data_IF_973268472244
#
_entry.id   IF_973268472244
#
_cell.length_a   1.000
_cell.length_b   1.000
_cell.length_c   1.000
_cell.angle_alpha   90.00
_cell.angle_beta   90.00
_cell.angle_gamma   90.00
#
_symmetry.space_group_name_H-M   'P 1'
#
loop_
_entity.id
_entity.type
_entity.pdbx_description
1 polymer ?
#
# COMPACT_ATOMS: atom_id res chain seq x y z
N UNK A 1 -12.72 -5.43 -7.04
CA UNK A 1 -10.93 -5.26 -6.24
C UNK A 1 -11.28 -5.69 -4.85
N UNK A 2 -11.76 -5.75 -3.77
CA UNK A 2 -12.04 -6.41 -2.62
C UNK A 2 -11.87 -7.95 -2.58
N UNK A 3 -12.75 -8.42 -3.15
CA UNK A 3 -13.41 -10.07 -3.59
C UNK A 3 -11.78 -10.63 -3.83
N UNK A 4 -11.22 -10.32 -5.27
CA UNK A 4 -10.44 -10.09 -6.15
C UNK A 4 -8.79 -10.63 -5.15
N UNK A 5 -8.85 -9.18 -4.88
CA UNK A 5 -6.90 -9.09 -3.72
C UNK A 5 -7.21 -10.48 -2.89
N UNK A 6 -8.26 -10.58 -2.22
CA UNK A 6 -8.73 -11.85 -1.25
C UNK A 6 -8.35 -13.08 -2.05
N UNK A 7 -8.66 -13.19 -3.14
CA UNK A 7 -8.83 -14.94 -4.14
C UNK A 7 -7.16 -14.55 -4.88
N UNK A 8 -6.29 -13.52 -5.17
CA UNK A 8 -5.06 -13.32 -5.21
C UNK A 8 -4.21 -13.59 -4.46
N UNK A 9 -4.46 -13.26 -3.19
CA UNK A 9 -3.99 -13.74 -2.07
C UNK A 9 -3.84 -14.95 -2.04
N UNK A 10 -5.02 -15.78 -1.72
CA UNK A 10 -4.94 -17.14 -1.43
C UNK A 10 -4.42 -17.84 -3.28
N UNK A 11 -4.26 -17.53 -3.93
CA UNK A 11 -3.76 -17.95 -5.05
C UNK A 11 -2.33 -18.06 -5.15
N UNK A 12 -1.48 -16.66 -4.82
CA UNK A 12 -0.01 -16.82 -4.48
C UNK A 12 0.16 -17.48 -3.43
N UNK A 13 -0.55 -17.76 -2.52
CA UNK A 13 0.11 -18.77 -1.28
C UNK A 13 -0.26 -19.97 -1.84
N UNK A 14 -1.30 -20.59 -2.50
CA UNK A 14 -1.25 -21.94 -3.28
C UNK A 14 -0.07 -21.87 -4.37
N UNK A 15 -0.23 -21.41 -5.29
CA UNK A 15 0.72 -21.45 -6.74
C UNK A 15 2.19 -20.91 -6.62
N UNK A 16 2.08 -19.88 -6.09
CA UNK A 16 3.39 -19.22 -5.59
C UNK A 16 3.28 -17.78 -5.85
N UNK A 17 4.22 -16.81 -5.61
CA UNK A 17 4.59 -15.65 -5.67
C UNK A 17 4.53 -15.25 -7.58
N UNK A 18 5.90 -15.61 -7.78
CA UNK A 18 6.08 -15.54 -9.07
C UNK A 18 4.77 -16.04 -10.49
N UNK A 19 4.13 -16.97 -9.59
CA UNK A 19 3.24 -16.72 -11.18
C UNK A 19 2.03 -15.96 -11.43
N UNK A 20 1.74 -15.65 -9.74
CA UNK A 20 0.70 -15.23 -9.64
C UNK A 20 0.95 -14.02 -10.12
N UNK A 21 1.68 -13.10 -9.96
CA UNK A 21 2.31 -11.90 -10.50
C UNK A 21 2.29 -11.67 -11.82
N UNK A 22 2.39 -13.03 -12.50
CA UNK A 22 2.69 -13.06 -14.22
C UNK A 22 0.85 -13.01 -14.88
N UNK A 23 0.32 -13.79 -13.72
CA UNK A 23 -1.12 -14.11 -14.16
C UNK A 23 -1.87 -12.93 -14.15
N UNK A 24 -1.54 -12.26 -12.90
CA UNK A 24 -2.08 -10.49 -12.59
C UNK A 24 -1.86 -9.70 -14.02
N UNK A 25 -0.23 -9.72 -14.24
CA UNK A 25 -0.36 -8.66 -15.37
C UNK A 25 -0.58 -9.04 -16.69
N UNK A 26 -0.71 -10.13 -16.63
CA UNK A 26 -1.42 -11.16 -18.25
C UNK A 26 -2.85 -10.59 -18.32
N UNK A 27 -3.54 -10.55 -16.88
CA UNK A 27 -4.77 -10.23 -16.26
C UNK A 27 -5.36 -8.62 -16.90
N UNK A 28 -4.36 -7.89 -16.46
CA UNK A 28 -4.17 -6.36 -16.57
C UNK A 28 -4.13 -6.18 -18.30
N UNK A 29 -3.35 -7.45 -19.16
CA UNK A 29 -3.25 -7.02 -20.39
C UNK A 29 -4.65 -7.35 -20.91
N UNK A 30 -5.75 -7.60 -20.61
CA UNK A 30 -6.69 -7.74 -21.07
C UNK A 30 -7.41 -6.31 -21.34
N UNK A 31 -6.96 -5.01 -20.97
CA UNK A 31 -7.44 -4.36 -20.79
C UNK A 31 -7.33 -3.45 -22.52
N UNK A 32 -6.31 -3.92 -22.86
CA UNK A 32 -6.49 -3.80 -24.67
C UNK A 32 -7.59 -4.19 -25.36
N UNK A 33 -8.29 -5.20 -25.23
CA UNK A 33 -9.85 -5.19 -25.34
C UNK A 33 -10.97 -3.89 -25.68
N UNK A 34 -10.31 -2.90 -24.47
CA UNK A 34 -11.15 -1.62 -24.20
C UNK A 34 -11.43 -0.95 -25.93
N UNK A 35 -10.06 -1.18 -26.95
CA UNK A 35 -10.17 -0.42 -27.97
C UNK A 35 -10.74 -0.79 -28.79
N UNK A 36 -11.29 -1.80 -28.67
CA UNK A 36 -12.17 -2.45 -29.87
C UNK A 36 -13.38 -2.86 -29.69
N UNK A 37 -14.13 -2.66 -28.23
CA UNK A 37 -15.30 -2.70 -27.94
C UNK A 37 -15.79 -1.37 -28.11
N UNK A 38 -17.14 -1.10 -28.74
CA UNK A 38 -17.87 -0.10 -29.53
C UNK A 38 -19.17 -0.17 -28.46
N UNK A 39 -19.65 -1.17 -27.74
CA UNK A 39 -20.49 -1.46 -26.56
C UNK A 39 -20.46 -1.08 -25.79
N UNK A 40 -21.21 -0.79 -24.88
CA UNK A 40 -20.76 0.36 -23.26
C UNK A 40 -21.38 -0.82 -22.24
N UNK A 41 -21.86 -1.65 -22.55
CA UNK A 41 -22.09 -2.69 -21.62
C UNK A 41 -20.59 -3.66 -21.64
N UNK A 42 -20.58 -4.06 -23.14
CA UNK A 42 -19.26 -4.91 -22.82
C UNK A 42 -17.91 -4.46 -22.88
N UNK A 43 -17.48 -2.90 -23.15
CA UNK A 43 -16.56 -2.16 -22.32
C UNK A 43 -16.66 -1.95 -20.73
N UNK A 44 -18.04 -2.53 -20.16
CA UNK A 44 -18.13 -2.54 -18.32
C UNK A 44 -17.37 -3.68 -18.02
N UNK A 45 -17.58 -4.81 -18.85
CA UNK A 45 -17.60 -6.07 -18.52
C UNK A 45 -16.21 -6.20 -18.57
N UNK A 46 -15.17 -5.89 -19.91
CA UNK A 46 -13.99 -6.45 -19.70
C UNK A 46 -13.32 -4.96 -18.64
N UNK A 47 -13.73 -3.40 -18.46
CA UNK A 47 -13.07 -3.24 -17.31
C UNK A 47 -13.28 -4.16 -16.04
N UNK A 48 -14.40 -4.58 -15.99
CA UNK A 48 -14.66 -5.78 -14.43
C UNK A 48 -13.60 -6.69 -14.76
N UNK A 49 -13.61 -6.98 -15.72
CA UNK A 49 -12.69 -8.43 -15.79
C UNK A 49 -11.11 -8.28 -15.69
N UNK A 50 -10.85 -6.75 -16.29
CA UNK A 50 -9.22 -6.76 -16.19
C UNK A 50 -9.20 -6.01 -14.91
N UNK A 51 -9.87 -5.71 -13.70
CA UNK A 51 -9.83 -5.27 -12.43
C UNK A 51 -9.91 -6.18 -11.65
N UNK A 52 -10.76 -7.28 -11.85
CA UNK A 52 -10.45 -8.79 -11.46
C UNK A 52 -9.12 -9.58 -11.28
N UNK A 53 -8.41 -9.80 -12.49
CA UNK A 53 -7.25 -10.29 -12.48
C UNK A 53 -5.85 -9.52 -12.41
N UNK A 54 -6.19 -8.26 -12.64
CA UNK A 54 -5.02 -7.30 -12.08
C UNK A 54 -4.75 -7.02 -11.27
N UNK A 55 -5.67 -6.95 -9.67
CA UNK A 55 -6.06 -6.44 -8.76
C UNK A 55 -5.25 -6.61 -7.48
N UNK A 56 -4.43 -8.34 -7.84
CA UNK A 56 -3.42 -8.51 -6.96
C UNK A 56 -1.99 -8.38 -7.30
N UNK A 57 -1.88 -7.88 -8.33
CA UNK A 57 -0.41 -7.71 -9.42
C UNK A 57 0.19 -6.88 -8.09
N UNK A 58 -0.36 -5.31 -7.93
CA UNK A 58 0.63 -4.70 -6.56
C UNK A 58 1.02 -5.50 -5.16
N UNK A 59 0.00 -6.42 -4.90
CA UNK A 59 0.16 -7.03 -3.29
C UNK A 59 1.15 -7.81 -3.58
N UNK A 60 1.10 -8.99 -5.09
CA UNK A 60 1.83 -9.95 -4.64
C UNK A 60 2.96 -9.49 -4.76
N UNK A 61 3.47 -8.61 -5.92
CA UNK A 61 4.86 -8.24 -6.31
C UNK A 61 5.76 -7.59 -5.20
N UNK A 62 4.75 -6.29 -4.64
CA UNK A 62 5.42 -6.33 -3.06
C UNK A 62 5.92 -7.21 -2.08
N UNK A 63 5.21 -8.32 -2.05
CA UNK A 63 5.19 -9.84 -1.20
C UNK A 63 6.55 -10.28 -1.94
N UNK A 64 6.45 -10.31 -3.00
CA UNK A 64 7.43 -11.06 -3.40
C UNK A 64 8.99 -10.12 -2.85
N UNK A 65 9.03 -8.84 -3.39
CA UNK A 65 9.87 -8.37 -3.31
C UNK A 65 10.54 -8.11 -1.67
N UNK A 66 9.19 -8.05 -0.91
CA UNK A 66 9.91 -8.20 0.66
C UNK A 66 10.26 -9.35 0.99
N UNK A 67 10.29 -10.51 0.12
CA UNK A 67 10.73 -12.02 0.72
C UNK A 67 11.44 -12.27 -0.09
N UNK A 68 11.94 -11.97 -1.27
CA UNK A 68 13.39 -12.12 -2.17
C UNK A 68 14.43 -10.66 -0.97
N UNK A 69 13.91 -9.78 -0.72
CA UNK A 69 15.12 -8.80 -0.05
C UNK A 69 15.34 -8.95 1.50
N UNK A 70 16.63 -8.87 1.89
CA UNK A 70 16.92 -9.16 2.96
C UNK A 70 16.16 -8.41 3.74
N UNK A 71 16.64 -8.89 4.88
CA UNK A 71 16.10 -7.88 6.32
C UNK A 71 16.41 -6.55 6.20
N UNK A 72 17.55 -6.17 6.43
CA UNK A 72 17.91 -5.12 6.02
C UNK A 72 17.36 -3.72 5.34
N UNK A 73 17.44 -4.96 4.36
CA UNK A 73 16.81 -4.02 2.89
C UNK A 73 15.15 -3.81 2.28
N UNK A 74 14.68 -4.35 3.02
CA UNK A 74 13.36 -4.51 3.44
C UNK A 74 12.43 -3.03 3.19
N UNK A 75 13.17 -2.40 4.15
CA UNK A 75 12.74 -0.54 3.79
C UNK A 75 13.30 0.37 2.71
N UNK A 76 14.28 -0.11 2.30
CA UNK A 76 14.45 0.28 0.98
C UNK A 76 13.88 -0.31 -0.52
N UNK A 77 13.97 -1.30 -0.71
CA UNK A 77 12.52 -2.18 -1.35
C UNK A 77 11.35 -1.62 -1.16
N UNK A 78 10.87 -1.50 -0.42
CA UNK A 78 9.38 -0.47 -0.26
C UNK A 78 9.76 0.60 -0.56
N UNK A 79 10.31 1.82 -0.31
CA UNK A 79 10.81 3.03 -0.88
C UNK A 79 10.95 3.28 -2.49
N UNK A 80 11.54 2.25 -2.92
CA UNK A 80 12.11 2.21 -4.44
C UNK A 80 10.46 1.59 -4.89
N UNK A 81 10.12 1.34 -4.38
CA UNK A 81 8.89 0.62 -4.97
C UNK A 81 8.01 1.30 -5.12
N UNK A 82 7.35 2.64 -3.81
CA UNK A 82 6.74 3.71 -3.88
C UNK A 82 7.18 4.81 -5.01
N UNK A 83 8.16 4.54 -5.07
CA UNK A 83 8.74 5.92 -5.77
C UNK A 83 8.73 4.96 -7.23
N UNK A 84 9.04 3.99 -7.86
CA UNK A 84 8.21 3.37 -9.03
C UNK A 84 7.00 3.85 -9.42
N UNK A 85 5.91 4.17 -8.41
CA UNK A 85 4.72 3.86 -8.47
C UNK A 85 4.47 5.40 -8.82
N UNK A 86 4.92 6.42 -8.46
CA UNK A 86 5.27 8.09 -8.67
C UNK A 86 5.72 7.93 -9.62
N UNK A 87 6.61 7.43 -10.13
CA UNK A 87 7.66 7.67 -11.69
C UNK A 87 6.32 7.23 -12.41
N UNK A 88 5.90 6.13 -12.72
CA UNK A 88 4.49 5.44 -12.79
C UNK A 88 3.47 6.72 -13.52
N UNK A 89 3.19 7.16 -12.64
CA UNK A 89 2.08 8.46 -12.29
C UNK A 89 2.38 9.48 -13.27
N UNK A 90 3.32 9.94 -13.17
CA UNK A 90 4.17 11.18 -13.88
C UNK A 90 4.15 10.78 -15.15
N UNK A 91 5.07 9.46 -15.61
CA UNK A 91 4.88 9.04 -17.15
C UNK A 91 3.34 8.76 -17.85
N UNK A 92 2.31 8.25 -16.82
CA UNK A 92 0.56 8.30 -17.51
C UNK A 92 0.35 10.02 -17.78
N UNK A 93 0.76 10.77 -17.39
CA UNK A 93 0.52 12.42 -17.38
C UNK A 93 1.14 12.97 -18.48
N UNK A 94 2.09 12.68 -18.61
CA UNK A 94 2.85 12.71 -19.85
C UNK A 94 2.48 11.99 -21.46
N UNK A 95 2.07 10.83 -20.68
CA UNK A 95 1.74 10.12 -21.98
C UNK A 95 0.41 10.44 -22.24
N UNK A 96 -0.14 11.27 -21.50
CA UNK A 96 -2.19 11.79 -21.52
C UNK A 96 -1.58 12.81 -22.23
N UNK A 97 -0.56 13.64 -21.77
CA UNK A 97 -0.11 15.03 -22.37
C UNK A 97 -0.16 14.98 -23.69
N UNK A 98 0.71 14.33 -24.39
CA UNK A 98 0.85 13.96 -25.35
C UNK A 98 0.27 13.17 -26.70
N UNK A 99 -0.57 12.02 -25.80
CA UNK A 99 -1.69 11.37 -26.85
C UNK A 99 -3.05 11.91 -26.68
N UNK A 100 -3.55 12.56 -27.31
CA UNK A 100 -4.94 13.25 -26.84
C UNK A 100 -6.26 12.54 -27.33
N UNK A 101 -5.81 11.16 -27.87
CA UNK A 101 -7.00 10.46 -28.27
C UNK A 101 -6.97 8.89 -27.16
N UNK A 102 -7.94 8.70 -26.40
CA UNK A 102 -7.83 7.77 -25.10
C UNK A 102 -7.49 6.32 -25.41
N UNK A 103 -7.91 6.06 -26.61
CA UNK A 103 -7.76 4.41 -27.03
C UNK A 103 -6.08 4.31 -26.99
N UNK A 104 -5.72 5.16 -28.10
CA UNK A 104 -3.90 5.26 -27.95
C UNK A 104 -3.48 4.68 -26.59
N UNK A 105 -4.36 5.79 -25.49
CA UNK A 105 -3.74 6.07 -24.16
C UNK A 105 -3.73 4.55 -23.39
N UNK A 106 -4.97 4.10 -23.86
CA UNK A 106 -4.90 3.18 -23.15
C UNK A 106 -3.97 1.64 -23.91
N UNK A 107 -3.77 1.77 -24.98
CA UNK A 107 -3.25 0.46 -25.91
C UNK A 107 -1.55 0.80 -25.38
N UNK A 108 -1.01 2.14 -25.07
CA UNK A 108 0.35 2.83 -24.54
C UNK A 108 0.26 2.13 -23.23
N UNK A 109 -0.76 1.70 -22.19
CA UNK A 109 -0.69 1.70 -20.93
C UNK A 109 -0.78 0.02 -20.74
N UNK A 110 -1.90 -0.51 -21.48
CA UNK A 110 -1.92 -2.29 -21.17
C UNK A 110 -1.40 -3.19 -22.40
N UNK A 111 -0.53 -2.47 -23.47
CA UNK A 111 -0.36 -3.37 -24.40
C UNK A 111 1.78 -3.61 -23.68
N UNK A 112 2.19 -2.92 -23.09
CA UNK A 112 3.32 -3.13 -22.55
C UNK A 112 3.01 -4.59 -21.17
N UNK A 113 2.18 -4.55 -20.69
CA UNK A 113 1.84 -5.55 -19.69
C UNK A 113 2.53 -7.10 -20.31
N UNK A 114 1.81 -7.12 -21.59
CA UNK A 114 2.41 -8.75 -22.22
C UNK A 114 3.84 -8.89 -21.88
N UNK A 115 4.32 -7.78 -21.86
CA UNK A 115 6.64 -8.32 -21.71
C UNK A 115 6.00 -8.78 -19.86
N UNK A 116 5.09 -8.48 -19.42
CA UNK A 116 5.64 -9.72 -18.32
C UNK A 116 5.71 -10.90 -18.42
N UNK A 117 5.05 -11.59 -19.63
CA UNK A 117 5.70 -12.92 -19.58
C UNK A 117 7.06 -13.16 -19.34
N UNK A 118 7.64 -11.78 -19.73
CA UNK A 118 9.49 -12.23 -19.80
C UNK A 118 9.47 -12.67 -18.58
N UNK A 119 8.71 -12.18 -17.05
CA UNK A 119 9.29 -12.70 -16.15
C UNK A 119 9.38 -13.83 -15.51
N UNK A 120 8.38 -14.71 -16.53
CA UNK A 120 8.93 -16.03 -16.29
C UNK A 120 10.13 -16.53 -16.15
N UNK A 121 10.79 -16.02 -17.06
CA UNK A 121 12.20 -16.40 -17.27
C UNK A 121 13.47 -15.47 -16.48
N UNK A 122 13.09 -14.51 -15.60
CA UNK A 122 13.20 -13.18 -15.32
C UNK A 122 13.63 -13.64 -13.67
N UNK A 123 12.28 -13.69 -13.37
CA UNK A 123 12.21 -13.70 -12.19
C UNK A 123 12.21 -15.35 -11.25
N UNK A 124 12.80 -15.43 -10.19
CA UNK A 124 12.64 -16.26 -8.98
C UNK A 124 11.63 -16.68 -7.98
N UNK A 125 11.31 -17.89 -8.15
CA UNK A 125 10.14 -17.90 -7.11
C UNK A 125 10.67 -17.19 -5.55
N UNK A 126 9.88 -17.34 -4.64
CA UNK A 126 10.46 -16.77 -3.43
C UNK A 126 10.56 -17.86 -2.12
N UNK A 127 12.14 -17.69 -2.07
CA UNK A 127 12.82 -18.81 -0.90
C UNK A 127 11.92 -19.28 -0.02
N UNK A 128 11.20 -18.05 0.86
CA UNK A 128 10.16 -18.33 2.32
C UNK A 128 9.37 -19.59 1.39
N UNK A 129 8.71 -19.23 0.40
CA UNK A 129 7.27 -20.04 -0.13
C UNK A 129 7.99 -21.19 -0.44
N UNK A 130 9.29 -21.75 -1.21
CA UNK A 130 9.81 -22.14 -1.62
C UNK A 130 9.76 -23.64 -0.13
N UNK A 131 10.15 -22.88 0.66
CA UNK A 131 10.73 -23.87 1.95
C UNK A 131 9.52 -23.95 2.68
N UNK A 132 8.68 -23.56 3.06
CA UNK A 132 7.11 -22.94 3.82
C UNK A 132 6.44 -24.45 2.85
N UNK A 133 6.74 -24.74 1.32
CA UNK A 133 5.89 -26.04 0.82
C UNK A 133 7.07 -27.37 0.50
N UNK A 134 8.20 -27.51 1.21
CA UNK A 134 9.10 -28.60 1.52
C UNK A 134 9.79 -28.59 0.06
N UNK A 135 9.72 -27.92 -0.58
CA UNK A 135 10.78 -27.53 -2.09
C UNK A 135 12.27 -26.83 -1.48
N UNK A 136 12.71 -27.66 -0.53
CA UNK A 136 14.07 -27.43 -0.30
C UNK A 136 15.16 -27.35 -1.51
N UNK A 137 15.04 -28.63 -2.47
CA UNK A 137 16.15 -28.02 -3.49
C UNK A 137 16.03 -27.18 -4.90
N UNK A 138 14.61 -26.50 -4.78
CA UNK A 138 14.41 -25.41 -5.77
C UNK A 138 14.95 -24.22 -4.68
N UNK A 139 14.81 -23.92 -3.47
CA UNK A 139 15.48 -23.29 -2.60
C UNK A 139 16.71 -22.84 -2.14
N UNK A 140 17.24 -24.65 -2.89
CA UNK A 140 18.73 -23.99 -2.51
C UNK A 140 19.58 -23.83 -4.17
N UNK A 141 18.74 -23.98 -5.02
CA UNK A 141 19.37 -23.11 -6.64
C UNK A 141 19.25 -22.07 -6.61
N UNK A 142 17.51 -21.39 -5.87
CA UNK A 142 17.36 -19.96 -6.02
C UNK A 142 18.71 -19.15 -5.29
N UNK A 143 18.84 -19.85 -3.89
CA UNK A 143 19.88 -19.28 -2.93
C UNK A 143 21.41 -19.47 -3.91
N UNK A 144 21.83 -20.56 -4.56
CA UNK A 144 23.34 -20.36 -5.44
C UNK A 144 23.06 -19.90 -6.33
N UNK A 145 21.89 -19.34 -7.16
CA UNK A 145 21.81 -18.57 -7.80
C UNK A 145 21.93 -16.54 -7.28
N UNK A 146 21.45 -16.57 -6.42
CA UNK A 146 21.63 -14.96 -5.60
C UNK A 146 23.27 -15.04 -5.46
N UNK A 147 23.68 -15.73 -4.55
CA UNK A 147 24.57 -16.10 -4.02
C UNK A 147 26.00 -15.51 -4.97
N UNK A 148 26.13 -15.84 -6.56
CA UNK A 148 26.34 -15.74 -7.72
C UNK A 148 26.32 -14.67 -8.28
N UNK A 149 24.97 -13.67 -8.25
CA UNK A 149 24.85 -12.67 -8.92
C UNK A 149 25.19 -11.09 -7.77
N UNK A 150 25.36 -11.96 -6.65
CA UNK A 150 25.62 -10.61 -5.62
C UNK A 150 27.10 -11.05 -4.88
N UNK A 151 28.14 -11.68 -6.16
CA UNK A 151 29.38 -12.14 -5.30
C UNK A 151 29.87 -12.27 -4.16
N UNK A 152 29.01 -13.53 -3.58
CA UNK A 152 29.12 -13.81 -1.86
C UNK A 152 30.21 -14.70 -1.89
N UNK A 153 30.94 -14.81 -1.18
CA UNK A 153 32.10 -15.84 -0.94
C UNK A 153 31.42 -17.07 -0.61
N UNK A 154 30.61 -17.43 -1.04
CA UNK A 154 29.78 -19.12 -0.28
C UNK A 154 29.61 -19.87 -1.35
N UNK A 155 30.64 -21.17 -1.01
CA UNK A 155 30.60 -22.46 -2.07
C UNK A 155 29.28 -22.75 -2.36
N UNK A 156 29.13 -23.38 -3.32
CA UNK A 156 28.11 -24.34 -4.22
C UNK A 156 27.81 -25.58 -3.17
N UNK A 157 28.72 -26.30 -2.27
CA UNK A 157 29.19 -27.04 -1.38
C UNK A 157 28.45 -26.87 -0.15
N UNK A 158 28.43 -25.65 0.33
CA UNK A 158 28.22 -24.76 1.81
C UNK A 158 26.89 -24.52 1.73
N UNK A 159 26.33 -24.38 0.51
CA UNK A 159 25.00 -24.02 0.07
C UNK A 159 24.05 -25.28 0.05
N UNK A 160 24.52 -26.59 -0.50
CA UNK A 160 24.18 -27.64 -0.36
C UNK A 160 24.04 -29.04 0.91
N UNK A 161 25.20 -28.11 2.11
CA UNK A 161 25.50 -29.20 3.15
C UNK A 161 24.53 -28.83 4.13
N UNK A 162 24.16 -27.17 3.90
CA UNK A 162 22.93 -26.55 5.42
C UNK A 162 21.78 -27.45 5.16
N UNK A 163 21.19 -27.98 6.17
CA UNK A 163 20.51 -28.21 6.90
C UNK A 163 18.87 -27.92 6.43
N UNK A 164 18.02 -28.75 6.08
CA UNK A 164 16.94 -27.79 5.97
C UNK A 164 16.14 -26.99 6.98
N UNK A 165 16.59 -27.86 8.62
CA UNK A 165 15.89 -26.73 9.59
C UNK A 165 16.74 -25.94 9.61
N UNK A 166 18.21 -25.53 9.77
CA UNK A 166 19.43 -24.67 9.47
C UNK A 166 18.10 -23.16 8.87
N UNK A 167 18.11 -23.85 7.35
CA UNK A 167 17.40 -22.97 6.31
C UNK A 167 16.40 -22.31 6.94
N UNK A 168 15.65 -23.10 7.41
CA UNK A 168 13.86 -22.45 8.10
C UNK A 168 13.92 -21.65 9.09
N UNK A 169 14.90 -21.75 9.96
CA UNK A 169 15.39 -21.08 10.93
C UNK A 169 16.30 -19.92 10.55
N UNK A 170 16.95 -19.33 9.60
CA UNK A 170 17.91 -18.43 8.94
C UNK A 170 16.69 -17.65 8.38
N UNK A 171 15.62 -18.65 7.66
CA UNK A 171 14.57 -17.45 6.94
C UNK A 171 13.18 -17.03 7.89
N UNK A 172 13.22 -17.36 8.92
CA UNK A 172 12.47 -17.36 10.10
C UNK A 172 11.19 -17.70 9.88
N UNK A 173 10.89 -19.08 8.73
CA UNK A 173 10.16 -20.29 8.22
C UNK A 173 9.89 -21.07 9.94
N UNK A 174 9.15 -19.94 10.62
CA UNK A 174 8.39 -20.36 11.72
C UNK A 174 7.12 -21.09 11.24
N UNK A 175 7.10 -22.38 11.30
CA UNK A 175 5.72 -23.29 11.23
C UNK A 175 4.66 -23.07 12.56
N UNK A 176 4.22 -21.91 12.61
CA UNK A 176 3.34 -21.46 13.79
C UNK A 176 2.23 -22.32 14.24
N UNK A 177 2.71 -23.24 15.16
CA UNK A 177 1.78 -24.45 15.54
C UNK A 177 0.37 -23.84 16.10
N UNK A 178 0.06 -23.05 16.38
CA UNK A 178 -1.50 -22.36 16.77
C UNK A 178 -1.48 -21.07 16.28
N UNK A 179 -2.44 -20.97 15.60
CA UNK A 179 -2.98 -19.38 14.81
C UNK A 179 -3.82 -18.78 16.20
N UNK A 180 -3.97 -18.15 16.94
CA UNK A 180 -5.12 -17.48 17.58
C UNK A 180 -5.70 -17.21 16.32
N UNK A 181 -7.50 -17.60 17.43
CA UNK A 181 -8.60 -17.48 16.07
C UNK A 181 -9.41 -16.05 16.29
N UNK A 182 -9.63 -15.69 15.06
CA UNK A 182 -11.21 -14.32 14.62
C UNK A 182 -11.31 -14.20 16.30
N UNK A 183 -12.33 -15.34 16.67
CA UNK A 183 -12.92 -15.02 17.91
C UNK A 183 -12.00 -14.84 19.25
N UNK A 184 -11.03 -14.97 19.04
CA UNK A 184 -9.87 -14.42 20.87
C UNK A 184 -9.51 -12.74 20.22
N UNK A 185 -9.74 -12.17 18.93
CA UNK A 185 -9.16 -10.96 18.92
C UNK A 185 -10.89 -10.28 19.03
N UNK A 186 -11.81 -10.62 18.51
CA UNK A 186 -13.31 -10.18 19.09
C UNK A 186 -13.61 -9.97 20.70
N UNK A 187 -13.20 -10.99 20.99
CA UNK A 187 -13.34 -11.27 22.32
C UNK A 187 -12.03 -9.60 23.49
N UNK A 188 -11.36 -9.12 22.75
CA UNK A 188 -10.62 -8.58 23.35
C UNK A 188 -10.95 -7.14 23.00
N UNK A 189 -11.18 -6.18 23.94
CA UNK A 189 -11.77 -4.66 24.10
C UNK A 189 -10.97 -4.08 23.26
N UNK A 190 -9.54 -4.29 23.63
CA UNK A 190 -8.07 -3.55 23.33
C UNK A 190 -7.83 -3.77 21.73
N UNK A 191 -7.94 -5.28 21.48
CA UNK A 191 -7.91 -5.64 19.85
C UNK A 191 -8.95 -4.92 19.08
N UNK A 192 -10.01 -4.62 19.82
CA UNK A 192 -11.14 -4.09 18.62
C UNK A 192 -10.96 -2.40 18.67
N UNK A 193 -10.67 -1.95 19.42
CA UNK A 193 -10.15 -0.45 19.23
C UNK A 193 -9.02 -0.16 18.67
N UNK A 194 -8.12 -0.95 18.97
CA UNK A 194 -6.72 -0.93 17.55
C UNK A 194 -7.01 -1.26 16.17
N UNK A 195 -8.19 -2.21 16.05
CA UNK A 195 -9.01 -2.56 14.98
C UNK A 195 -9.51 -1.71 14.42
N UNK A 196 -10.65 -0.92 15.25
CA UNK A 196 -11.33 0.32 14.57
C UNK A 196 -10.81 1.46 14.22
N UNK A 197 -9.76 1.72 15.24
CA UNK A 197 -9.18 3.13 14.64
C UNK A 197 -7.93 3.39 13.75
N UNK A 198 -7.36 2.22 13.46
CA UNK A 198 -6.78 1.94 12.68
C UNK A 198 -7.45 1.51 10.87
N UNK A 199 -8.78 0.61 11.03
CA UNK A 199 -8.71 0.70 9.56
C UNK A 199 -9.95 2.20 9.41
N UNK A 200 -10.26 2.53 10.32
CA UNK A 200 -10.66 4.16 9.89
C UNK A 200 -9.67 4.81 9.39
N UNK A 201 -8.21 5.13 9.96
CA UNK A 201 -6.97 5.54 9.39
C UNK A 201 -6.54 4.91 8.18
N UNK A 202 -6.88 3.51 7.86
CA UNK A 202 -6.94 3.02 6.89
C UNK A 202 -7.58 3.69 5.55
N UNK A 203 -8.83 3.92 5.94
CA UNK A 203 -9.90 4.12 4.95
C UNK A 203 -9.98 5.60 4.79
N UNK A 204 -9.42 6.60 5.40
CA UNK A 204 -9.08 7.95 5.30
C UNK A 204 -7.65 8.46 4.87
N UNK A 205 -6.80 7.62 4.96
CA UNK A 205 -5.49 8.02 4.12
C UNK A 205 -6.14 7.57 2.87
N UNK A 206 -6.64 6.28 2.38
CA UNK A 206 -6.65 6.11 1.30
C UNK A 206 -7.78 7.18 0.37
N UNK A 207 -8.94 7.63 1.31
CA UNK A 207 -9.80 8.55 0.70
C UNK A 207 -9.45 9.52 0.44
N UNK A 208 -8.95 10.07 1.18
CA UNK A 208 -8.19 11.46 0.85
C UNK A 208 -7.20 11.44 -0.18
N UNK A 209 -5.71 10.38 -0.43
CA UNK A 209 -5.08 9.97 -1.26
C UNK A 209 -5.15 9.86 -2.44
N UNK A 210 -6.71 9.23 -2.47
CA UNK A 210 -7.50 8.98 -4.11
C UNK A 210 -7.91 10.08 -4.80
N UNK A 211 -8.75 10.68 -3.45
CA UNK A 211 -9.57 11.62 -3.67
C UNK A 211 -8.68 13.38 -4.47
N UNK A 212 -7.87 13.35 -3.63
CA UNK A 212 -7.06 14.72 -4.26
C UNK A 212 -6.11 14.42 -5.34
N UNK A 213 -6.08 12.89 -5.70
CA UNK A 213 -5.29 12.51 -6.86
C UNK A 213 -6.64 12.77 -7.79
N UNK A 214 -7.64 12.36 -8.04
CA UNK A 214 -8.19 13.33 -8.47
C UNK A 214 -8.84 14.77 -8.83
N UNK A 215 -8.80 14.95 -7.92
CA UNK A 215 -9.24 16.95 -7.31
C UNK A 215 -7.96 16.97 -7.75
N UNK A 216 -6.64 17.15 -8.11
CA UNK A 216 -5.31 17.78 -8.82
C UNK A 216 -5.86 18.20 -10.06
N UNK A 217 -6.59 17.92 -11.04
CA UNK A 217 -6.82 17.97 -11.71
C UNK A 217 -8.13 18.36 -12.35
N UNK A 218 -8.77 18.67 -11.16
CA UNK A 218 -9.74 20.20 -11.07
C UNK A 218 -9.26 21.41 -10.66
N UNK A 219 -7.97 21.40 -10.30
CA UNK A 219 -7.56 22.81 -10.06
C UNK A 219 -7.52 23.97 -11.06
N UNK A 220 -7.17 25.03 -10.48
CA UNK A 220 -6.76 26.29 -11.73
C UNK A 220 -5.76 25.86 -12.62
N UNK A 221 -5.63 26.36 -13.98
CA UNK A 221 -4.58 26.29 -14.77
C UNK A 221 -4.54 24.51 -15.46
N UNK A 222 -3.33 24.39 -16.04
CA UNK A 222 -3.30 22.98 -16.84
C UNK A 222 -3.29 21.55 -16.04
N UNK A 223 -4.21 21.19 -16.19
CA UNK A 223 -5.22 19.66 -15.87
C UNK A 223 -3.88 18.57 -15.54
N UNK A 224 -2.78 18.93 -16.42
CA UNK A 224 -1.56 17.81 -16.55
C UNK A 224 -0.31 18.17 -15.87
N UNK A 225 -0.42 18.95 -15.38
CA UNK A 225 0.92 19.86 -14.81
C UNK A 225 0.04 19.70 -13.60
N UNK A 226 -0.65 20.16 -13.22
CA UNK A 226 -1.19 19.95 -11.66
C UNK A 226 -1.25 18.46 -11.14
N UNK A 227 -1.75 17.37 -12.16
CA UNK A 227 -1.33 16.04 -11.50
C UNK A 227 -0.01 15.54 -11.50
N UNK A 228 0.81 16.07 -12.25
CA UNK A 228 2.09 15.76 -12.28
C UNK A 228 2.87 16.35 -11.18
N UNK A 229 2.82 17.90 -10.49
CA UNK A 229 2.42 18.17 -9.63
C UNK A 229 2.38 17.58 -8.32
N UNK A 230 1.00 16.97 -8.01
CA UNK A 230 0.32 16.39 -7.26
C UNK A 230 1.12 14.62 -7.06
N UNK A 231 1.30 13.89 -7.96
CA UNK A 231 2.54 12.48 -8.03
C UNK A 231 3.55 13.32 -7.98
N UNK A 232 4.36 14.36 -7.66
CA UNK A 232 5.57 14.62 -7.68
C UNK A 232 5.94 15.34 -5.65
N UNK A 233 4.34 15.47 -5.44
CA UNK A 233 4.16 15.85 -4.18
C UNK A 233 4.41 14.41 -2.98
N UNK A 234 4.59 13.49 -3.53
CA UNK A 234 4.24 12.47 -2.65
C UNK A 234 5.57 12.00 -2.58
N UNK A 235 6.87 12.06 -3.10
CA UNK A 235 8.22 11.78 -2.69
C UNK A 235 8.82 12.20 -1.74
N UNK A 236 8.12 14.00 -1.23
CA UNK A 236 9.26 14.23 0.08
C UNK A 236 7.96 13.77 0.85
N UNK A 237 6.57 13.63 0.61
CA UNK A 237 5.83 13.04 1.40
C UNK A 237 6.50 11.99 1.99
N UNK A 238 6.96 10.78 1.33
CA UNK A 238 7.76 9.08 2.27
C UNK A 238 8.45 9.84 2.84
N UNK A 239 9.41 10.80 2.48
CA UNK A 239 10.80 10.80 3.17
C UNK A 239 10.55 11.61 4.60
N UNK A 240 9.35 12.95 4.72
CA UNK A 240 8.96 13.69 5.61
C UNK A 240 8.87 12.50 6.81
N UNK A 241 7.38 11.43 6.21
CA UNK A 241 7.75 10.34 7.25
C UNK A 241 8.33 9.18 7.61
N UNK A 242 9.52 9.23 6.61
CA UNK A 242 10.69 8.35 7.44
C UNK A 242 11.15 9.45 8.61
N UNK A 243 11.31 10.40 8.03
CA UNK A 243 11.98 11.25 9.23
C UNK A 243 11.14 11.58 10.30
N UNK A 244 10.08 12.13 10.26
CA UNK A 244 8.89 12.40 11.63
C UNK A 244 9.03 10.94 12.21
N UNK A 245 8.41 9.90 11.81
CA UNK A 245 8.76 8.80 12.35
C UNK A 245 9.91 7.96 13.36
N UNK A 246 10.99 8.56 12.65
CA UNK A 246 12.16 8.31 13.44
C UNK A 246 12.43 9.44 14.48
N UNK A 247 12.60 10.32 14.32
CA UNK A 247 12.29 11.38 15.67
C UNK A 247 10.68 12.11 16.38
N UNK A 248 10.03 11.65 16.22
CA UNK A 248 8.95 12.17 16.97
C UNK A 248 8.16 10.59 17.44
N UNK A 249 7.91 9.72 16.48
CA UNK A 249 7.12 8.89 16.63
C UNK A 249 6.12 8.66 15.86
N UNK A 250 5.73 7.24 15.67
CA UNK A 250 4.30 6.78 14.74
C UNK A 250 3.18 7.62 15.19
N UNK A 251 2.27 7.61 16.22
CA UNK A 251 1.16 8.19 16.61
C UNK A 251 1.11 9.63 15.89
N UNK A 252 1.91 10.28 16.97
CA UNK A 252 2.38 11.57 16.68
C UNK A 252 2.04 12.34 15.31
N UNK A 253 3.16 11.67 14.43
CA UNK A 253 3.64 12.12 13.08
C UNK A 253 2.46 11.98 12.37
N UNK A 254 1.51 10.87 12.88
CA UNK A 254 0.18 10.15 12.10
C UNK A 254 -0.21 11.50 12.43
N UNK A 255 -1.00 11.92 13.20
CA UNK A 255 -1.63 13.00 14.02
C UNK A 255 -1.36 14.35 13.41
N UNK A 256 0.17 14.64 13.24
CA UNK A 256 0.33 15.93 13.25
C UNK A 256 0.17 15.91 11.41
N UNK A 257 0.03 15.04 10.54
CA UNK A 257 0.28 14.45 9.02
C UNK A 257 -1.50 14.99 8.80
N UNK A 258 -2.54 13.85 9.42
CA UNK A 258 -4.06 14.86 9.49
C UNK A 258 -4.02 16.35 9.43
N UNK A 259 -4.01 16.75 10.66
CA UNK A 259 -3.86 17.92 11.04
C UNK A 259 -3.67 18.89 10.10
N UNK A 260 -1.90 18.56 9.84
CA UNK A 260 -1.89 19.64 8.54
C UNK A 260 -2.53 19.26 7.34
N UNK A 261 -2.47 18.61 7.01
CA UNK A 261 -3.23 18.22 5.71
C UNK A 261 -4.57 18.92 6.06
N UNK A 262 -5.67 18.63 6.88
CA UNK A 262 -6.88 19.38 7.01
C UNK A 262 -6.28 21.13 7.15
N UNK A 263 -5.93 21.12 7.80
CA UNK A 263 -5.55 22.89 7.79
C UNK A 263 -5.31 23.53 6.12
N UNK A 264 -4.39 22.47 5.74
CA UNK A 264 -3.74 23.53 4.40
C UNK A 264 -5.17 22.98 3.15
N UNK A 265 -5.77 21.77 3.58
CA UNK A 265 -6.95 22.03 2.56
C UNK A 265 -8.33 22.43 2.85
N UNK A 266 -8.62 23.50 3.88
CA UNK A 266 -8.99 24.28 4.75
C UNK A 266 -8.92 25.69 4.10
N UNK A 267 -7.83 25.52 4.53
CA UNK A 267 -6.86 27.31 3.97
C UNK A 267 -7.01 27.61 2.41
N UNK A 268 -6.71 26.52 1.90
CA UNK A 268 -6.93 26.20 0.78
C UNK A 268 -8.51 26.51 -0.44
N UNK A 269 -9.55 26.38 0.71
CA UNK A 269 -10.76 26.88 0.24
C UNK A 269 -11.13 28.16 0.16
N UNK A 270 -10.37 29.10 1.70
CA UNK A 270 -10.73 30.03 1.63
C UNK A 270 -9.36 31.44 1.00
N UNK A 271 -8.85 30.58 -0.04
CA UNK A 271 -7.71 31.60 -0.55
C UNK A 271 -8.54 31.85 -1.77
N UNK A 272 -8.22 33.60 -2.21
CA UNK A 272 -8.70 34.28 -3.25
C UNK A 272 -8.90 33.86 -4.40
N UNK A 273 -9.30 34.07 -4.92
CA UNK A 273 -9.38 32.97 -6.66
C UNK A 273 -8.40 34.05 -7.06
N UNK A 274 -7.98 35.44 -7.21
CA UNK A 274 -7.03 35.97 -7.73
C UNK A 274 -5.78 35.70 -7.43
N UNK A 275 -5.55 34.32 -6.24
CA UNK A 275 -3.81 33.71 -6.21
C UNK A 275 -4.07 32.36 -6.71
N UNK A 276 -4.14 32.26 -7.39
CA UNK A 276 -3.77 30.96 -8.15
C UNK A 276 -3.36 29.95 -8.05
N UNK A 277 -1.68 30.42 -7.89
CA UNK A 277 -0.35 29.75 -7.24
C UNK A 277 -0.70 29.23 -5.43
N UNK A 278 -1.55 30.17 -4.86
CA UNK A 278 -1.31 29.97 -3.68
C UNK A 278 -2.15 29.08 -3.41
N UNK A 279 -3.74 28.25 -3.62
CA UNK A 279 -4.41 27.49 -3.66
C UNK A 279 -4.22 25.84 -4.61
N UNK A 280 -3.00 26.24 -5.37
CA UNK A 280 -2.17 25.14 -5.90
C UNK A 280 -1.29 24.23 -4.48
N UNK A 281 -0.61 25.47 -4.25
CA UNK A 281 0.95 25.47 -3.21
C UNK A 281 -0.01 24.56 -2.25
N UNK A 282 -1.11 24.94 -1.40
CA UNK A 282 -1.98 24.65 -0.10
C UNK A 282 -2.15 23.44 0.03
N UNK A 283 -2.73 22.89 -2.03
CA UNK A 283 -3.71 21.83 -2.14
C UNK A 283 -2.28 20.70 -1.97
N UNK A 284 -1.01 21.14 -2.45
CA UNK A 284 0.25 19.88 -2.36
C UNK A 284 0.61 19.79 -1.26
N UNK A 285 0.63 21.00 -0.43
CA UNK A 285 0.95 20.71 1.01
C UNK A 285 0.04 20.15 1.68
N UNK A 286 -1.52 20.06 1.28
CA UNK A 286 -2.38 18.87 2.22
C UNK A 286 -2.11 17.68 1.34
N UNK A 287 -1.73 17.54 0.01
CA UNK A 287 -1.15 16.43 -0.47
C UNK A 287 -0.05 15.62 -0.14
N UNK A 288 1.07 16.31 0.24
CA UNK A 288 1.71 15.75 1.70
C UNK A 288 1.84 15.28 2.29
N UNK A 289 0.86 16.13 3.27
CA UNK A 289 0.64 15.33 4.18
C UNK A 289 -0.17 14.20 4.25
N UNK A 290 -0.98 14.13 3.15
CA UNK A 290 -1.91 12.75 2.93
C UNK A 290 -1.07 11.83 2.68
N UNK A 291 0.14 12.11 1.91
CA UNK A 291 1.45 11.07 1.42
C UNK A 291 1.89 10.40 3.14
N UNK A 292 2.36 11.36 3.47
CA UNK A 292 3.00 10.86 4.98
C UNK A 292 1.68 9.90 5.99
N UNK A 293 0.59 9.99 6.00
CA UNK A 293 -0.46 9.68 6.78
C UNK A 293 -0.51 8.07 5.78
N UNK A 294 -0.79 8.07 4.88
CA UNK A 294 -0.78 6.80 3.54
C UNK A 294 -0.14 5.81 3.74
N UNK A 295 1.32 6.18 3.23
CA UNK A 295 3.07 5.50 4.19
C UNK A 295 2.41 4.45 5.40
N UNK A 296 2.40 5.91 6.57
CA UNK A 296 2.59 6.11 7.85
C UNK A 296 1.53 4.74 8.49
N UNK A 297 0.55 5.08 8.14
CA UNK A 297 -0.49 3.91 8.51
C UNK A 297 -0.32 2.45 8.64
N UNK A 298 0.71 2.11 7.20
CA UNK A 298 0.86 0.66 7.03
C UNK A 298 1.79 0.02 8.25
N UNK A 299 2.91 0.74 8.60
CA UNK A 299 4.42 1.18 9.57
C UNK A 299 3.81 1.02 10.83
N UNK A 300 2.51 1.85 11.57
CA UNK A 300 2.02 2.15 12.37
C UNK A 300 1.32 0.95 13.22
N UNK A 301 0.62 0.43 11.73
CA UNK A 301 -0.54 -0.97 11.88
C UNK A 301 0.68 -2.64 12.19
N UNK A 302 1.65 -2.67 11.08
CA UNK A 302 2.72 -3.43 11.22
C UNK A 302 3.32 -3.54 13.21
N UNK A 303 3.35 -2.29 13.79
CA UNK A 303 4.13 -2.32 14.98
C UNK A 303 2.98 -2.65 16.22
N UNK A 304 2.02 -2.36 16.22
CA UNK A 304 0.39 -1.85 16.82
C UNK A 304 -0.24 -3.35 16.73
N UNK A 305 -0.08 -4.06 16.14
CA UNK A 305 -0.41 -5.58 16.41
C UNK A 305 0.43 -6.80 16.70
N UNK A 306 0.16 -7.33 17.44
CA UNK A 306 1.00 -8.71 17.68
C UNK A 306 1.09 -9.68 16.90
N UNK A 307 2.21 -10.50 16.57
CA UNK A 307 2.66 -11.48 15.16
C UNK A 307 1.68 -12.12 14.79
N UNK A 308 0.83 -12.68 16.12
CA UNK A 308 -0.05 -13.99 15.74
C UNK A 308 -1.25 -13.75 14.60
N UNK A 309 -1.74 -12.07 15.04
CA UNK A 309 -2.88 -11.50 14.61
C UNK A 309 -2.78 -10.47 13.71
N UNK A 310 -1.10 -10.16 13.13
CA UNK A 310 -0.75 -8.81 12.68
C UNK A 310 -1.75 -8.95 10.90
N UNK A 311 -1.30 -10.31 10.08
CA UNK A 311 -1.76 -10.29 9.09
C UNK A 311 -3.47 -10.25 8.89
N UNK A 312 -3.87 -10.82 9.66
CA UNK A 312 -5.32 -10.47 9.68
C UNK A 312 -6.02 -9.11 9.63
N UNK A 313 -5.40 -8.45 10.76
CA UNK A 313 -5.72 -6.96 11.31
C UNK A 313 -5.40 -6.04 10.11
N UNK A 314 -4.19 -6.29 9.82
CA UNK A 314 -3.70 -5.54 8.39
C UNK A 314 -4.62 -5.38 7.25
N UNK A 315 -4.99 -6.89 7.12
CA UNK A 315 -5.42 -7.35 6.10
C UNK A 315 -7.14 -6.37 6.19
N UNK A 316 -8.02 -6.78 7.04
CA UNK A 316 -8.94 -5.70 7.69
C UNK A 316 -8.83 -4.09 7.10
N UNK A 317 -7.54 -3.68 7.59
CA UNK A 317 -7.33 -2.22 7.39
C UNK A 317 -7.17 -1.79 5.83
N UNK A 318 -6.32 -2.84 5.25
CA UNK A 318 -6.56 -2.79 3.60
C UNK A 318 -7.78 -2.76 2.96
N UNK A 319 -8.70 -3.50 3.66
CA UNK A 319 -10.14 -3.74 3.25
C UNK A 319 -10.85 -2.15 3.21
N UNK A 320 -10.61 -1.84 4.36
CA UNK A 320 -11.16 -0.48 5.15
C UNK A 320 -11.13 0.38 4.19
N UNK A 321 -9.11 0.73 3.83
CA UNK A 321 -8.26 1.27 2.70
C UNK A 321 -9.26 1.30 1.63
N UNK A 322 -9.55 -0.19 0.51
CA UNK A 322 -10.40 -0.03 -0.89
C UNK A 322 -11.84 0.55 -0.67
N UNK A 323 -12.45 0.24 0.44
CA UNK A 323 -13.69 1.44 0.47
C UNK A 323 -13.42 2.76 0.43
N UNK A 324 -12.38 3.00 1.10
CA UNK A 324 -12.17 5.01 0.74
C UNK A 324 -11.68 4.83 -0.64
N UNK A 325 -10.42 4.29 -1.20
CA UNK A 325 -10.65 4.30 -2.56
C UNK A 325 -11.56 4.52 -3.48
N UNK A 326 -12.63 3.60 -3.02
CA UNK A 326 -14.16 3.48 -4.01
C UNK A 326 -14.57 4.70 -4.03
N UNK A 327 -14.79 5.49 -2.79
CA UNK A 327 -15.41 6.41 -2.47
C UNK A 327 -15.12 7.98 -2.74
N UNK A 328 -13.65 7.97 -3.11
CA UNK A 328 -12.85 8.85 -3.51
C UNK A 328 -13.63 9.41 -5.37
N UNK A 329 -14.04 8.49 -6.01
CA UNK A 329 -14.26 9.29 -7.72
C UNK A 329 -15.56 9.87 -7.51
N UNK A 330 -16.45 10.01 -5.88
CA UNK A 330 -17.85 10.30 -6.07
C UNK A 330 -17.71 11.48 -5.18
N UNK A 331 -16.45 11.95 -4.68
CA UNK A 331 -16.27 13.25 -4.45
C UNK A 331 -16.14 14.48 -5.36
N UNK A 332 -15.80 14.69 -6.47
CA UNK A 332 -16.15 15.16 -7.70
C UNK A 332 -17.66 15.63 -8.21
N UNK A 333 -18.40 14.75 -7.66
CA UNK A 333 -19.66 14.93 -7.79
C UNK A 333 -20.34 16.55 -6.91
N UNK A 334 -19.60 16.34 -5.80
CA UNK A 334 -20.26 17.29 -4.96
C UNK A 334 -19.56 18.68 -5.20
N UNK A 335 -18.39 18.90 -5.97
CA UNK A 335 -18.76 20.07 -6.44
C UNK A 335 -19.97 21.04 -7.48
N UNK A 336 -20.38 19.88 -7.62
CA UNK A 336 -22.02 20.44 -8.44
C UNK A 336 -22.73 21.36 -7.46
N UNK A 337 -22.52 21.19 -6.00
CA UNK A 337 -23.61 21.76 -4.77
C UNK A 337 -22.10 22.82 -4.67
N UNK A 338 -21.38 23.00 -4.08
CA UNK A 338 -20.65 23.37 -3.47
C UNK A 338 -19.00 23.49 -3.55
N UNK A 339 -18.51 24.67 -4.25
CA UNK A 339 -16.66 24.26 -4.87
C UNK A 339 -15.95 23.44 -3.46
N UNK A 340 -16.34 24.30 -2.25
CA UNK A 340 -15.71 23.89 -1.11
C UNK A 340 -15.91 22.88 -0.74
N UNK A 341 -16.97 21.99 -0.63
CA UNK A 341 -17.33 20.63 -0.59
C UNK A 341 -16.71 19.88 -0.01
N UNK A 342 -15.39 18.83 -1.09
CA UNK A 342 -15.30 18.40 -1.15
C UNK A 342 -13.52 18.38 0.11
N UNK A 343 -12.80 19.19 -0.30
CA UNK A 343 -11.76 20.01 0.66
C UNK A 343 -12.23 19.80 2.36
N UNK A 344 -13.38 20.42 2.31
CA UNK A 344 -14.03 20.25 3.74
C UNK A 344 -14.35 18.96 4.17
N UNK A 345 -14.77 17.99 3.47
CA UNK A 345 -15.13 16.88 3.45
C UNK A 345 -14.01 15.92 3.61
N UNK A 346 -12.63 16.21 2.94
CA UNK A 346 -11.66 15.69 3.60
C UNK A 346 -11.04 15.99 4.51
N UNK A 347 -10.75 17.00 5.28
CA UNK A 347 -10.57 18.07 6.37
C UNK A 347 -11.23 17.37 7.43
N UNK A 348 -12.57 17.01 7.10
CA UNK A 348 -12.92 16.60 8.41
C UNK A 348 -13.38 14.61 8.67
N UNK A 349 -12.77 14.48 7.68
CA UNK A 349 -12.75 12.89 7.61
C UNK A 349 -11.09 12.65 8.67
N UNK A 350 -10.02 13.78 7.60
CA UNK A 350 -8.69 13.73 8.51
C UNK A 350 -8.41 13.86 9.86
N UNK A 351 -9.01 15.45 10.32
CA UNK A 351 -9.41 15.71 11.78
C UNK A 351 -9.84 14.30 12.59
N UNK A 352 -11.05 13.53 12.46
CA UNK A 352 -11.27 12.41 12.80
C UNK A 352 -10.70 11.29 12.89
N UNK A 353 -9.99 11.06 11.78
CA UNK A 353 -9.06 10.07 11.90
C UNK A 353 -8.05 10.50 13.08
N UNK A 354 -7.68 11.72 12.69
CA UNK A 354 -6.26 12.24 14.06
C UNK A 354 -6.94 11.76 15.62
N UNK A 355 -8.18 12.06 15.95
CA UNK A 355 -8.82 12.32 17.36
C UNK A 355 -8.62 10.85 17.42
N UNK A 356 -9.52 9.85 16.51
CA UNK A 356 -9.36 8.59 16.55
C UNK A 356 -8.19 8.04 17.32
N UNK A 357 -6.88 8.46 16.65
CA UNK A 357 -5.36 7.93 17.02
C UNK A 357 -5.14 8.55 18.59
N UNK A 358 -5.95 9.22 18.95
CA UNK A 358 -5.69 9.29 20.32
C UNK A 358 -6.31 7.96 21.45
N UNK A 359 -6.98 7.06 20.82
CA UNK A 359 -7.14 5.60 21.62
C UNK A 359 -6.08 5.10 21.63
N UNK A 360 -5.39 4.80 20.89
CA UNK A 360 -3.95 3.82 20.41
C UNK A 360 -2.86 4.58 21.00
N UNK A 361 -1.99 3.01 21.32
CA UNK A 361 -1.04 3.74 22.21
C UNK A 361 0.41 4.19 21.08
N UNK A 362 1.42 5.32 21.52
CA UNK A 362 2.62 5.52 20.48
C UNK A 362 3.55 4.12 20.29
N UNK A 363 3.82 3.59 18.89
CA UNK A 363 4.46 2.54 19.27
C UNK A 363 6.13 2.52 19.02
N UNK A 364 6.41 3.57 18.89
CA UNK A 364 7.73 3.84 18.79
C UNK A 364 8.69 2.96 20.53
N UNK A 365 8.19 3.38 20.87
CA UNK A 365 8.67 3.21 22.50
C UNK A 365 7.86 1.58 23.43
N UNK A 366 7.17 0.85 22.20
CA UNK A 366 6.52 -0.26 22.97
C UNK A 366 7.41 -1.76 22.37
N UNK A 367 7.70 -2.67 23.29
CA UNK A 367 8.47 -4.05 22.67
C UNK A 367 6.61 -4.64 21.30
N UNK A 368 7.90 -5.38 20.34
CA UNK A 368 6.92 -6.10 19.80
C UNK A 368 5.92 -7.25 20.57
N UNK A 369 5.22 -7.49 20.18
CA UNK A 369 4.14 -8.56 20.71
C UNK A 369 4.04 -9.92 20.26
N UNK A 370 4.20 -10.67 20.83
CA UNK A 370 3.88 -11.97 19.89
C UNK A 370 2.67 -12.32 19.65
N UNK A 371 1.60 -12.35 21.09
CA UNK A 371 -0.05 -12.74 21.45
C UNK A 371 -0.47 -12.07 21.71
N UNK A 372 -1.64 -11.83 21.99
CA UNK A 372 -2.68 -10.88 22.40
C UNK A 372 -2.81 -11.00 23.96
N UNK A 373 -2.63 -11.99 24.54
CA UNK A 373 -1.93 -12.16 26.16
C UNK A 373 -1.08 -11.06 26.76
N UNK A 374 -0.03 -10.86 25.71
CA UNK A 374 0.99 -10.26 26.64
C UNK A 374 0.48 -8.47 26.08
N UNK A 375 0.07 -8.89 25.51
CA UNK A 375 -0.62 -7.05 25.05
C UNK A 375 -1.76 -6.38 26.14
N UNK A 376 -2.55 -7.19 26.52
CA UNK A 376 -3.33 -7.27 27.86
C UNK A 376 -2.85 -7.30 28.95
N UNK A 377 -1.39 -8.44 29.10
CA UNK A 377 -0.85 -8.21 30.61
C UNK A 377 0.00 -6.78 30.74
N UNK A 378 0.97 -6.10 29.83
CA UNK A 378 1.17 -5.29 29.27
C UNK A 378 0.68 -4.11 29.63
N UNK A 379 -0.82 -3.98 29.45
CA UNK A 379 -1.48 -2.73 29.47
C UNK A 379 -2.16 -2.80 30.90
N UNK A 380 -2.37 -4.46 31.80
CA UNK A 380 -2.73 -4.16 32.80
C UNK A 380 -1.54 -3.45 33.76
N UNK A 381 -0.37 -4.26 33.86
CA UNK A 381 1.02 -3.55 34.43
C UNK A 381 0.57 -2.29 34.41
N UNK A 382 0.82 -1.51 33.28
CA UNK A 382 0.92 0.04 33.31
C UNK A 382 -0.02 0.32 34.20
N UNK A 383 -1.30 0.43 34.13
CA UNK A 383 -2.62 0.46 35.09
C UNK A 383 -2.17 0.35 36.40
N UNK A 384 -1.73 -0.79 36.90
CA UNK A 384 -1.43 -0.48 38.36
C UNK A 384 -0.42 0.11 38.42
N UNK A 385 0.55 0.67 38.21
CA UNK A 385 1.40 1.57 38.20
C UNK A 385 0.90 3.26 37.89
N UNK A 386 -0.19 3.46 37.95
CA UNK A 386 -0.82 4.62 37.63
C UNK A 386 -1.47 5.05 38.84
#
# INVERSE_FOLDING_TARGET
MIVSMSLTGWIADKMGRKPTVILCAIGGAVGVFKVIVTNYYVYLAVEFLESVLASGLYTVAVVLLIEVGGESKRVMAGVIFSYAVYVGEVLFAFAAMGLKFWKTIVLVIYAPMILFLCYAFLLRESIRWQMIRGNIDEAKQSLKLIAKYNKLNVTHAEIEDVSSEDLRFKFNVVIQKEKEKIKDILNSKEMMIRLSVTSFSFFASSFMYYGLMIHSVLLPGNKYINFILAALASFPGDLLAYYCFNKYGRKISLQGGYIFSAVCLVAQTFSPESITWLKIALFLLGKLGTCLCFTGIYTYSLELFPTSVRGSMVGCGNTAARIGSMLAPLTPLLLLKLEALPSILFSVVAVFAAFLLTFTPETKTLPMFDTIVQVESHISKSMTHL
#
